data_IF_813691185062
#
_entry.id   IF_813691185062
#
_cell.length_a   1.000
_cell.length_b   1.000
_cell.length_c   1.000
_cell.angle_alpha   90.00
_cell.angle_beta   90.00
_cell.angle_gamma   90.00
#
_symmetry.space_group_name_H-M   'P 1'
#
loop_
_entity.id
_entity.type
_entity.pdbx_description
1 polymer ?
#
# COMPACT_ATOMS: atom_id res chain seq x y z
N UNK A 1 16.43 -4.87 34.09
CA UNK A 1 16.85 -3.39 33.56
C UNK A 1 16.37 -3.57 31.99
N UNK A 2 15.41 -2.89 31.47
CA UNK A 2 14.84 -2.49 30.20
C UNK A 2 15.55 -1.42 30.16
N UNK A 3 16.96 -1.41 28.96
CA UNK A 3 17.84 -0.58 28.61
C UNK A 3 17.33 0.56 27.82
N UNK A 4 17.78 1.64 26.95
CA UNK A 4 17.62 1.65 25.70
C UNK A 4 17.53 1.13 24.60
N UNK A 5 18.16 0.02 24.44
CA UNK A 5 18.30 -1.35 23.29
C UNK A 5 16.28 -1.90 23.31
N UNK A 6 15.84 -1.77 24.14
CA UNK A 6 14.43 -2.63 24.02
C UNK A 6 13.38 -1.55 23.07
N UNK A 7 13.96 -0.08 23.07
CA UNK A 7 13.17 0.75 22.20
C UNK A 7 13.61 0.23 20.63
N UNK A 8 15.26 -0.29 20.54
CA UNK A 8 15.18 -0.70 19.02
C UNK A 8 15.16 -1.97 18.68
N UNK A 9 14.61 -2.99 19.70
CA UNK A 9 14.25 -4.32 19.48
C UNK A 9 12.35 -3.83 19.26
N UNK A 10 11.95 -2.71 19.40
CA UNK A 10 10.39 -3.11 19.04
C UNK A 10 10.22 -2.79 17.76
N UNK A 11 9.28 -3.90 17.52
CA UNK A 11 8.78 -4.51 15.99
C UNK A 11 7.27 -4.32 15.56
N UNK A 12 7.02 -3.74 16.27
CA UNK A 12 5.35 -2.74 16.44
C UNK A 12 5.40 -1.56 16.67
N UNK A 13 4.20 -0.49 16.15
CA UNK A 13 4.36 0.47 16.81
C UNK A 13 3.71 1.00 17.58
N UNK A 14 2.89 -0.16 18.25
CA UNK A 14 2.17 0.22 19.39
C UNK A 14 2.93 -0.63 20.64
N UNK A 15 4.57 -1.24 20.06
CA UNK A 15 5.10 -1.73 21.22
C UNK A 15 6.09 -0.55 21.42
N UNK A 16 7.13 -0.16 20.07
CA UNK A 16 7.49 1.05 20.47
C UNK A 16 6.82 1.88 21.19
N UNK A 17 5.59 2.55 21.11
CA UNK A 17 5.11 3.46 21.85
C UNK A 17 5.02 3.13 23.61
N UNK A 18 4.72 1.94 23.87
CA UNK A 18 4.64 1.81 25.01
C UNK A 18 6.35 1.43 25.67
N UNK A 19 7.14 1.06 25.03
CA UNK A 19 8.56 0.38 25.43
C UNK A 19 9.14 2.47 25.53
N UNK A 20 8.41 3.01 24.93
CA UNK A 20 9.14 4.42 24.76
C UNK A 20 8.36 4.91 26.60
N UNK A 21 7.35 5.18 26.38
CA UNK A 21 6.78 5.70 28.08
C UNK A 21 7.03 5.05 28.71
N UNK A 22 7.71 3.56 29.28
CA UNK A 22 7.68 2.86 29.96
C UNK A 22 9.04 3.31 30.60
N UNK A 23 10.22 3.62 29.24
CA UNK A 23 11.58 4.20 29.48
C UNK A 23 11.62 5.30 30.26
N UNK A 24 10.97 6.48 29.84
CA UNK A 24 10.95 7.91 30.22
C UNK A 24 10.50 7.76 31.82
N UNK A 25 8.88 6.67 31.81
CA UNK A 25 7.94 7.30 33.32
C UNK A 25 9.48 6.49 34.36
N UNK A 26 10.79 5.62 34.62
CA UNK A 26 11.46 5.20 34.99
C UNK A 26 12.08 6.57 35.47
N UNK A 27 12.25 7.51 35.27
CA UNK A 27 13.08 9.12 35.78
C UNK A 27 11.89 10.14 35.47
N UNK A 28 11.71 10.58 36.61
CA UNK A 28 10.63 11.45 37.13
C UNK A 28 11.38 12.86 36.27
N UNK A 29 10.84 12.80 35.23
CA UNK A 29 11.70 14.41 34.82
C UNK A 29 10.48 15.59 34.16
N UNK A 30 9.48 14.57 33.95
CA UNK A 30 8.05 15.27 33.20
C UNK A 30 7.00 14.86 34.08
N UNK A 31 6.23 15.87 34.22
CA UNK A 31 5.03 15.41 34.98
C UNK A 31 4.07 14.44 34.38
N UNK A 32 4.00 14.72 33.15
CA UNK A 32 3.49 13.42 32.10
C UNK A 32 4.24 13.10 31.06
N UNK A 33 4.20 12.17 30.07
CA UNK A 33 4.49 11.73 28.84
C UNK A 33 3.68 11.53 28.22
N UNK A 34 3.18 11.93 26.97
CA UNK A 34 2.71 11.19 25.73
C UNK A 34 2.79 11.07 24.68
N UNK A 35 2.51 10.07 23.98
CA UNK A 35 2.84 9.54 22.21
C UNK A 35 1.42 9.66 21.50
N UNK A 36 1.69 10.01 20.18
CA UNK A 36 0.11 9.90 19.80
C UNK A 36 0.72 9.48 18.44
N UNK A 37 -0.45 8.61 17.62
CA UNK A 37 -0.12 8.31 16.19
C UNK A 37 -1.24 8.29 15.64
N UNK A 38 -1.19 8.66 14.48
CA UNK A 38 -2.20 8.86 13.48
C UNK A 38 -2.79 7.53 13.17
N UNK A 39 -4.14 7.25 13.10
CA UNK A 39 -4.87 6.29 12.67
C UNK A 39 -6.25 6.47 11.38
N UNK A 40 -5.09 7.00 10.17
CA UNK A 40 -5.80 7.13 9.11
C UNK A 40 -6.73 6.58 8.85
N UNK A 41 -7.16 5.68 8.94
CA UNK A 41 -8.08 4.59 8.15
C UNK A 41 -9.43 5.17 9.36
N UNK A 42 -9.11 5.45 10.51
CA UNK A 42 -10.41 6.10 11.50
C UNK A 42 -10.51 7.99 11.45
N UNK A 43 -9.36 8.43 10.63
CA UNK A 43 -8.96 9.65 10.89
C UNK A 43 -9.38 10.37 12.65
N UNK A 44 -8.19 9.70 13.35
CA UNK A 44 -7.96 10.22 14.62
C UNK A 44 -6.88 10.10 15.10
N UNK A 45 -6.44 10.74 16.10
CA UNK A 45 -4.80 10.50 16.66
C UNK A 45 -5.15 10.18 18.56
N UNK A 46 -4.69 8.50 18.24
CA UNK A 46 -4.45 7.82 19.23
C UNK A 46 -3.38 7.95 20.30
N UNK A 47 -3.85 8.65 21.14
CA UNK A 47 -2.33 9.20 22.24
C UNK A 47 -2.80 7.74 23.24
N UNK A 48 -1.59 7.89 23.93
CA UNK A 48 -1.25 6.92 24.70
C UNK A 48 -0.36 7.84 25.83
N UNK A 49 -0.72 8.12 27.17
CA UNK A 49 -0.33 8.77 28.06
C UNK A 49 0.11 8.27 29.52
N UNK A 50 1.22 8.51 30.16
CA UNK A 50 1.63 8.33 31.52
C UNK A 50 1.80 9.61 32.53
N UNK A 51 1.46 8.98 33.69
CA UNK A 51 1.45 10.39 34.62
C UNK A 51 2.07 9.62 36.26
N UNK A 52 3.19 10.68 36.56
CA UNK A 52 3.45 10.00 37.72
C UNK A 52 4.72 9.07 37.61
N UNK A 53 5.46 8.78 38.93
CA UNK A 53 6.40 7.76 39.31
C UNK A 53 6.60 6.42 39.28
N UNK A 54 5.60 6.17 40.16
CA UNK A 54 5.23 5.16 40.90
C UNK A 54 4.88 3.89 40.54
N UNK A 55 3.45 3.72 39.47
CA UNK A 55 2.92 2.49 38.47
C UNK A 55 2.47 3.09 37.09
N UNK A 56 2.96 2.27 35.85
CA UNK A 56 2.47 2.46 34.54
C UNK A 56 1.34 2.65 34.43
N UNK A 57 0.19 3.52 34.60
CA UNK A 57 -1.01 4.03 34.41
C UNK A 57 -0.78 4.46 32.82
N UNK A 58 -0.76 3.41 32.16
CA UNK A 58 -1.12 3.96 30.84
C UNK A 58 -2.80 4.65 30.32
N UNK A 59 -2.66 5.89 29.98
CA UNK A 59 -4.15 6.07 29.65
C UNK A 59 -4.33 6.42 28.21
N UNK A 60 -5.53 6.05 27.38
CA UNK A 60 -5.82 6.02 25.90
C UNK A 60 -6.63 7.10 25.79
N UNK A 61 -6.28 8.38 24.99
CA UNK A 61 -6.91 9.25 24.05
C UNK A 61 -7.08 9.30 23.19
N UNK A 62 -8.24 9.95 22.52
CA UNK A 62 -8.52 9.83 21.00
C UNK A 62 -8.92 11.31 20.69
N UNK A 63 -8.45 11.81 19.62
CA UNK A 63 -8.53 12.87 19.45
C UNK A 63 -8.66 13.55 17.76
N UNK A 64 -9.81 13.98 17.21
CA UNK A 64 -10.15 13.90 16.01
C UNK A 64 -9.28 14.49 15.43
N UNK A 65 -8.87 14.33 13.98
CA UNK A 65 -7.68 15.35 13.53
C UNK A 65 -8.33 16.56 12.83
N UNK A 66 -9.59 16.71 12.63
CA UNK A 66 -10.53 17.69 12.61
C UNK A 66 -10.50 18.80 13.45
N UNK A 67 -10.07 18.55 14.88
CA UNK A 67 -10.17 19.44 15.61
C UNK A 67 -9.05 20.42 15.77
N UNK A 68 -9.12 21.11 14.64
CA UNK A 68 -7.97 22.87 14.87
C UNK A 68 -7.90 23.30 16.38
N UNK A 69 -8.77 23.22 17.19
CA UNK A 69 -8.19 24.07 18.29
C UNK A 69 -7.14 23.01 18.82
N UNK A 70 -7.20 21.70 18.86
CA UNK A 70 -6.53 20.88 19.50
C UNK A 70 -5.11 21.33 19.56
N UNK A 71 -4.46 21.66 20.49
CA UNK A 71 -2.88 21.90 20.45
C UNK A 71 -1.89 20.36 19.45
N UNK A 72 -2.36 19.03 20.39
CA UNK A 72 -1.47 18.14 19.48
C UNK A 72 -1.91 18.51 17.88
N UNK A 73 -3.18 18.18 16.94
CA UNK A 73 -3.34 18.24 16.17
C UNK A 73 -3.12 19.89 14.87
N UNK A 74 -2.57 20.89 16.02
CA UNK A 74 -2.19 21.77 15.48
C UNK A 74 -0.68 21.42 15.12
N UNK A 75 0.13 21.00 16.03
CA UNK A 75 1.57 20.29 15.75
C UNK A 75 1.91 19.09 14.95
N UNK A 76 0.69 18.35 14.76
CA UNK A 76 0.59 17.32 13.15
C UNK A 76 0.47 18.26 12.28
N UNK A 77 -0.31 19.49 11.87
CA UNK A 77 -0.69 19.93 10.75
C UNK A 77 1.05 20.90 10.69
N UNK A 78 1.35 21.62 11.59
CA UNK A 78 2.20 22.74 11.35
C UNK A 78 3.40 21.87 10.99
N UNK A 79 3.66 20.83 11.42
CA UNK A 79 5.07 20.42 10.83
C UNK A 79 6.04 20.39 11.68
N UNK A 80 5.75 21.27 12.86
CA UNK A 80 7.01 21.92 13.84
C UNK A 80 6.80 21.70 14.94
N UNK A 81 7.42 21.83 15.98
CA UNK A 81 7.70 21.45 17.44
C UNK A 81 6.94 22.82 17.71
N UNK A 82 6.25 22.61 19.16
CA UNK A 82 5.54 23.82 19.27
C UNK A 82 5.49 23.64 21.13
N UNK A 83 5.84 24.58 21.84
CA UNK A 83 5.89 25.10 23.28
C UNK A 83 4.54 25.72 23.77
N UNK A 84 3.76 25.40 24.92
CA UNK A 84 2.73 26.38 25.47
C UNK A 84 3.52 26.41 26.73
N UNK A 85 3.68 26.99 27.34
CA UNK A 85 4.20 27.51 29.07
C UNK A 85 3.04 26.94 29.78
N UNK A 86 1.75 27.36 29.31
CA UNK A 86 1.08 26.72 30.10
C UNK A 86 -0.68 26.09 29.49
N UNK A 87 -1.11 25.22 30.11
CA UNK A 87 -2.26 24.45 29.49
C UNK A 87 -3.66 25.20 30.00
N UNK A 88 -3.44 26.21 30.89
CA UNK A 88 -4.12 26.75 31.73
C UNK A 88 -5.14 25.27 32.92
N UNK A 89 -4.94 24.57 32.08
CA UNK A 89 -5.56 23.07 32.90
C UNK A 89 -6.55 22.98 32.41
N UNK A 90 -6.04 22.66 30.53
CA UNK A 90 -6.64 22.11 29.11
C UNK A 90 -8.39 23.00 29.25
N UNK A 91 -8.52 24.61 30.03
CA UNK A 91 -9.67 25.24 29.70
C UNK A 91 -9.98 25.02 27.94
N UNK A 92 -8.92 24.98 27.09
CA UNK A 92 -9.10 24.98 25.18
C UNK A 92 -9.28 23.37 24.98
N UNK A 93 -9.07 22.87 25.51
CA UNK A 93 -8.74 21.03 25.06
C UNK A 93 -10.61 20.94 25.14
N UNK A 94 -11.51 20.34 23.70
CA UNK A 94 -12.56 19.86 23.97
C UNK A 94 -12.80 18.35 24.41
N UNK A 95 -11.71 17.67 24.18
CA UNK A 95 -11.51 16.12 24.66
C UNK A 95 -11.60 16.34 26.29
N UNK A 96 -12.82 15.52 26.71
CA UNK A 96 -12.92 15.63 28.32
C UNK A 96 -11.71 14.83 28.98
N UNK A 97 -11.87 13.43 28.96
CA UNK A 97 -10.57 12.63 29.04
C UNK A 97 -8.96 13.19 29.06
N UNK A 98 -8.65 14.05 28.27
CA UNK A 98 -7.77 14.98 28.44
C UNK A 98 -7.57 15.25 29.06
N UNK A 99 -8.90 16.84 28.96
CA UNK A 99 -9.32 17.49 29.58
C UNK A 99 -8.84 17.66 31.47
N UNK A 100 -9.46 16.24 32.04
CA UNK A 100 -9.18 15.82 33.28
C UNK A 100 -8.13 15.38 33.55
N UNK A 101 -7.49 14.67 32.34
CA UNK A 101 -5.75 13.87 32.83
C UNK A 101 -4.90 15.73 33.37
N UNK A 102 -5.11 16.46 32.15
CA UNK A 102 -4.51 17.53 32.19
C UNK A 102 -4.90 18.45 33.26
N UNK A 103 -5.88 18.90 33.94
CA UNK A 103 -6.44 18.98 35.12
C UNK A 103 -5.62 18.55 36.45
N UNK A 104 -5.48 17.47 36.13
CA UNK A 104 -5.30 16.55 37.33
C UNK A 104 -3.44 16.74 37.37
N UNK A 105 -3.11 17.15 36.87
CA UNK A 105 -1.32 17.22 36.90
C UNK A 105 -0.95 18.10 37.79
N UNK A 106 0.04 18.20 38.48
CA UNK A 106 0.31 18.86 39.69
C UNK A 106 1.23 20.34 39.24
N UNK A 107 0.41 21.12 39.33
CA UNK A 107 0.25 22.49 39.44
C UNK A 107 -0.45 23.05 38.04
N UNK A 108 0.52 24.26 37.71
CA UNK A 108 0.49 24.51 36.19
C UNK A 108 1.81 24.34 35.69
N UNK A 109 1.51 23.22 34.86
CA UNK A 109 2.16 22.71 33.42
C UNK A 109 1.83 23.24 32.50
N UNK A 110 2.95 23.81 31.61
CA UNK A 110 2.92 23.78 30.49
C UNK A 110 2.99 22.17 29.60
N UNK A 111 3.23 21.85 27.98
CA UNK A 111 3.30 21.45 27.31
C UNK A 111 4.64 21.50 26.39
N UNK A 112 5.43 21.03 25.73
CA UNK A 112 6.44 20.99 24.39
C UNK A 112 6.16 19.40 23.97
N UNK A 113 5.57 19.74 22.59
CA UNK A 113 5.29 19.09 21.33
C UNK A 113 5.47 18.93 20.10
N UNK A 114 6.26 17.66 19.79
CA UNK A 114 6.82 17.86 18.72
C UNK A 114 6.53 16.71 17.72
N UNK A 115 6.28 16.73 15.90
CA UNK A 115 5.72 15.92 15.59
C UNK A 115 7.26 14.71 15.26
N UNK A 116 6.34 13.51 15.01
CA UNK A 116 7.50 12.36 14.44
C UNK A 116 7.13 12.18 12.34
N UNK A 117 7.74 11.91 12.51
CA UNK A 117 7.62 12.11 10.61
C UNK A 117 8.21 10.25 10.27
N UNK A 118 7.13 9.77 8.99
CA UNK A 118 7.35 8.69 8.52
C UNK A 118 8.67 8.67 7.57
N UNK A 119 8.91 7.92 6.73
CA UNK A 119 9.75 7.81 5.66
C UNK A 119 9.71 8.68 4.24
N UNK A 120 8.42 9.02 4.59
CA UNK A 120 7.97 10.25 3.22
C UNK A 120 7.85 11.86 4.29
N UNK A 121 8.59 12.20 4.91
CA UNK A 121 8.62 12.87 5.78
C UNK A 121 6.97 13.91 6.10
N UNK A 122 6.26 12.54 5.96
CA UNK A 122 4.66 13.11 7.00
C UNK A 122 4.37 12.93 8.01
N UNK A 123 4.02 14.13 8.92
CA UNK A 123 3.72 13.60 10.32
C UNK A 123 2.75 12.97 10.07
N UNK A 124 2.91 11.78 11.21
CA UNK A 124 2.72 10.65 11.05
C UNK A 124 2.36 10.59 12.48
N UNK A 125 2.87 11.43 13.33
CA UNK A 125 2.66 10.83 14.98
C UNK A 125 2.96 12.24 16.17
N UNK A 126 3.06 12.08 16.79
CA UNK A 126 3.50 13.62 17.95
C UNK A 126 4.55 12.58 19.45
N UNK A 127 5.02 13.41 19.76
CA UNK A 127 5.49 13.01 21.53
C UNK A 127 5.64 14.45 21.62
N UNK A 128 4.64 14.61 23.30
CA UNK A 128 4.41 15.48 24.03
C UNK A 128 4.71 15.34 25.47
N UNK A 129 5.75 16.08 26.18
CA UNK A 129 6.07 16.31 27.46
C UNK A 129 5.40 17.27 27.98
N UNK A 130 4.80 16.67 29.06
CA UNK A 130 4.17 18.12 30.09
C UNK A 130 5.00 18.01 31.30
N UNK A 131 5.17 19.80 31.72
CA UNK A 131 6.19 20.37 33.06
C UNK A 131 5.95 21.21 33.07
N UNK A 132 6.41 21.47 34.19
CA UNK A 132 6.66 22.89 34.78
C UNK A 132 7.66 24.14 34.09
N UNK A 133 8.70 23.22 33.31
CA UNK A 133 9.66 23.76 32.72
C UNK A 133 9.45 23.64 31.10
N UNK A 134 8.63 23.59 30.19
CA UNK A 134 8.11 22.69 28.85
C UNK A 134 9.55 23.12 28.37
N UNK A 135 10.27 24.78 28.11
CA UNK A 135 11.50 25.08 27.32
C UNK A 135 12.57 24.00 27.68
N UNK A 136 12.59 23.49 28.39
CA UNK A 136 14.03 23.27 28.95
C UNK A 136 13.68 21.46 27.84
N UNK A 137 12.56 21.16 27.25
CA UNK A 137 12.17 19.92 26.58
C UNK A 137 13.14 20.34 25.16
N UNK A 138 12.43 21.56 24.83
CA UNK A 138 12.94 21.87 23.18
C UNK A 138 14.51 22.26 23.18
N UNK A 139 15.53 22.09 23.73
CA UNK A 139 16.89 22.45 24.20
C UNK A 139 17.48 21.51 23.25
N UNK A 140 18.27 21.42 22.45
CA UNK A 140 18.92 20.95 21.69
C UNK A 140 20.31 19.86 22.96
N UNK A 141 19.89 18.58 22.58
CA UNK A 141 20.58 17.87 23.43
C UNK A 141 20.01 17.65 24.78
N UNK A 142 18.81 17.75 25.33
CA UNK A 142 17.94 17.31 26.03
C UNK A 142 17.85 15.82 26.00
N UNK A 143 17.42 15.24 27.31
CA UNK A 143 17.42 13.86 27.08
C UNK A 143 15.88 13.37 26.57
N UNK A 144 14.64 14.72 26.48
CA UNK A 144 13.80 14.17 25.59
C UNK A 144 14.19 14.66 24.60
N UNK A 145 15.00 15.75 23.39
CA UNK A 145 15.30 15.47 21.94
C UNK A 145 15.85 14.01 21.84
N UNK A 146 16.87 13.57 22.46
CA UNK A 146 17.34 11.92 22.21
C UNK A 146 16.29 10.86 22.40
N UNK A 147 15.89 10.45 23.19
CA UNK A 147 14.55 9.65 23.27
C UNK A 147 13.86 9.69 22.51
N UNK A 148 13.37 10.77 21.89
CA UNK A 148 12.86 11.41 20.62
C UNK A 148 13.29 10.83 19.37
N UNK A 149 14.17 11.26 19.39
CA UNK A 149 15.61 10.77 17.83
C UNK A 149 15.16 9.53 18.01
N UNK A 150 15.52 8.75 19.01
CA UNK A 150 15.48 7.30 19.19
C UNK A 150 14.19 6.93 18.74
N UNK A 151 13.58 7.41 19.06
CA UNK A 151 11.82 6.46 18.91
C UNK A 151 11.38 6.85 17.18
N UNK A 152 12.01 8.27 16.89
CA UNK A 152 11.20 8.43 15.56
C UNK A 152 12.21 7.34 14.52
N UNK A 153 13.69 6.96 15.03
CA UNK A 153 14.36 6.47 14.43
C UNK A 153 14.36 4.98 13.72
N UNK A 154 13.52 4.39 14.94
CA UNK A 154 12.91 3.10 15.21
C UNK A 154 11.41 3.00 14.66
N UNK A 155 10.39 4.35 14.88
CA UNK A 155 9.55 4.49 13.85
C UNK A 155 10.10 4.15 12.17
N UNK A 156 10.72 5.02 11.72
CA UNK A 156 10.93 4.51 10.63
C UNK A 156 11.67 3.19 9.78
N UNK A 157 12.36 2.93 10.95
CA UNK A 157 12.67 1.56 10.69
C UNK A 157 11.64 0.31 10.51
N UNK A 158 10.79 0.24 11.55
CA UNK A 158 9.31 -0.12 11.42
C UNK A 158 8.82 0.02 10.35
N UNK A 159 8.16 1.50 9.89
CA UNK A 159 7.47 1.25 8.74
C UNK A 159 8.25 1.18 7.10
N UNK A 160 9.55 1.34 7.39
CA UNK A 160 10.16 0.77 5.94
C UNK A 160 10.07 -0.81 6.20
N UNK A 161 10.53 -1.72 7.37
CA UNK A 161 9.83 -3.21 6.97
C UNK A 161 8.52 -3.29 6.83
N UNK A 162 7.74 -2.87 7.45
CA UNK A 162 6.34 -3.02 7.46
C UNK A 162 5.92 -2.36 5.44
N UNK A 163 6.92 -1.77 4.68
CA UNK A 163 6.67 -1.43 3.34
C UNK A 163 7.22 -2.34 2.77
N UNK A 164 8.09 -3.03 3.01
CA UNK A 164 9.21 -3.81 2.37
C UNK A 164 8.35 -5.15 2.45
N UNK A 165 7.62 -5.60 3.50
CA UNK A 165 6.59 -6.85 3.82
C UNK A 165 5.52 -6.74 2.66
N UNK A 166 4.53 -5.71 2.39
CA UNK A 166 4.26 -5.01 1.83
C UNK A 166 4.55 -5.55 0.51
N UNK A 167 5.67 -4.92 0.06
CA UNK A 167 5.57 -5.03 -1.81
C UNK A 167 6.04 -6.89 -1.75
N UNK A 168 6.64 -7.39 -0.72
CA UNK A 168 6.82 -8.70 -1.28
C UNK A 168 5.29 -9.69 -1.32
N UNK A 169 4.76 -9.69 -0.35
CA UNK A 169 3.32 -9.78 -0.75
C UNK A 169 2.59 -9.86 -2.21
N UNK A 170 3.07 -8.56 -2.20
CA UNK A 170 2.14 -7.87 -3.45
C UNK A 170 2.63 -8.67 -4.79
N UNK A 171 4.13 -9.03 -4.76
CA UNK A 171 5.03 -9.99 -5.65
C UNK A 171 4.79 -11.45 -5.82
N UNK A 172 4.45 -12.02 -4.60
CA UNK A 172 4.25 -13.15 -4.56
C UNK A 172 2.64 -13.64 -4.69
N UNK A 173 1.62 -12.57 -4.71
CA UNK A 173 0.52 -12.48 -5.52
C UNK A 173 0.22 -12.36 -7.01
N UNK A 174 1.07 -11.25 -7.28
CA UNK A 174 1.25 -11.52 -8.80
C UNK A 174 1.62 -12.55 -9.50
N UNK A 175 2.48 -13.45 -8.88
CA UNK A 175 2.92 -14.17 -9.43
C UNK A 175 2.36 -15.59 -9.46
N UNK A 176 1.42 -15.77 -7.94
CA UNK A 176 0.49 -16.92 -7.66
C UNK A 176 -0.84 -16.63 -8.92
N UNK A 177 -0.89 -15.33 -9.61
CA UNK A 177 -2.10 -14.65 -10.54
C UNK A 177 -1.21 -15.38 -11.81
N UNK A 178 -0.11 -14.90 -12.25
CA UNK A 178 0.62 -15.59 -13.25
C UNK A 178 0.15 -17.39 -13.54
N UNK A 179 1.22 -17.70 -12.42
CA UNK A 179 1.05 -19.20 -12.37
C UNK A 179 -0.72 -20.05 -12.42
N UNK A 180 -1.47 -18.93 -12.13
CA UNK A 180 -2.64 -19.75 -12.27
C UNK A 180 -2.94 -19.41 -14.06
N UNK A 181 -2.85 -17.96 -14.36
CA UNK A 181 -3.44 -18.18 -15.84
C UNK A 181 -2.42 -18.89 -16.72
N UNK A 182 -1.10 -19.13 -16.71
CA UNK A 182 -0.51 -20.08 -17.23
C UNK A 182 -0.79 -21.68 -16.90
N UNK A 183 -1.40 -21.98 -15.73
CA UNK A 183 -1.89 -23.58 -15.86
C UNK A 183 -3.48 -23.34 -16.35
N UNK A 184 -3.87 -22.29 -16.68
CA UNK A 184 -5.40 -22.45 -17.87
C UNK A 184 -5.24 -22.34 -19.29
N UNK A 185 -3.85 -21.09 -19.49
CA UNK A 185 -3.61 -21.58 -20.72
C UNK A 185 -3.43 -22.92 -20.93
N UNK A 186 -2.47 -23.51 -20.06
CA UNK A 186 -2.09 -24.89 -20.29
C UNK A 186 -3.21 -26.15 -20.54
N UNK A 187 -4.33 -26.06 -19.84
CA UNK A 187 -5.47 -26.77 -19.39
C UNK A 187 -6.24 -26.50 -20.78
N UNK A 188 -6.58 -25.22 -21.08
CA UNK A 188 -7.35 -24.58 -22.62
C UNK A 188 -6.34 -25.08 -23.97
N UNK A 189 -5.01 -25.45 -23.62
CA UNK A 189 -4.29 -25.92 -24.43
C UNK A 189 -4.44 -27.55 -25.07
N UNK A 190 -4.39 -27.72 -23.63
CA UNK A 190 -4.12 -29.75 -23.52
C UNK A 190 -6.07 -30.04 -23.82
N UNK A 191 -6.94 -28.92 -23.81
CA UNK A 191 -8.68 -29.38 -23.33
C UNK A 191 -9.06 -29.22 -25.38
N UNK A 192 -8.15 -27.91 -25.70
CA UNK A 192 -8.38 -28.07 -27.31
C UNK A 192 -7.68 -29.07 -28.30
N UNK A 193 -6.77 -29.90 -27.33
CA UNK A 193 -6.11 -30.59 -28.50
C UNK A 193 -6.54 -32.07 -27.97
N UNK A 194 -7.17 -32.55 -26.81
CA UNK A 194 -7.84 -33.13 -26.55
C UNK A 194 -9.55 -33.33 -26.69
N UNK A 195 -10.25 -32.30 -26.89
CA UNK A 195 -11.48 -32.25 -27.61
C UNK A 195 -11.74 -32.20 -29.19
N UNK A 196 -11.12 -33.21 -29.69
CA UNK A 196 -11.15 -33.48 -30.97
C UNK A 196 -12.44 -34.65 -31.17
N UNK A 197 -13.77 -34.72 -31.46
CA UNK A 197 -14.70 -35.40 -31.99
C UNK A 197 -13.79 -35.82 -33.13
N UNK A 198 -13.47 -37.08 -33.78
CA UNK A 198 -13.20 -37.73 -35.23
C UNK A 198 -13.86 -36.73 -35.89
N UNK A 199 -13.55 -35.71 -36.81
CA UNK A 199 -14.56 -34.81 -37.54
C UNK A 199 -14.26 -33.78 -38.17
N UNK A 200 -12.82 -33.32 -37.85
CA UNK A 200 -12.33 -31.92 -38.67
C UNK A 200 -10.63 -32.18 -38.32
N UNK A 201 -10.27 -32.98 -39.63
CA UNK A 201 -8.86 -33.22 -40.08
C UNK A 201 -8.39 -31.57 -40.86
N UNK A 202 -7.91 -30.61 -40.31
CA UNK A 202 -7.74 -29.29 -40.93
C UNK A 202 -7.40 -28.38 -39.97
N UNK A 203 -6.19 -28.11 -39.36
CA UNK A 203 -5.24 -27.57 -39.94
C UNK A 203 -3.70 -27.54 -39.61
N UNK A 204 -4.13 -28.67 -38.42
CA UNK A 204 -2.09 -29.36 -38.24
C UNK A 204 -1.57 -30.28 -39.07
N UNK A 205 -1.40 -29.43 -40.38
CA UNK A 205 -1.02 -30.95 -40.86
C UNK A 205 0.71 -30.86 -40.92
N UNK A 206 1.49 -31.60 -40.78
CA UNK A 206 2.92 -31.78 -40.30
C UNK A 206 3.55 -31.71 -41.73
N UNK A 207 4.23 -30.35 -41.81
CA UNK A 207 4.72 -29.39 -42.43
C UNK A 207 5.92 -29.91 -43.02
N UNK A 208 6.76 -30.78 -42.24
CA UNK A 208 8.07 -31.41 -42.63
C UNK A 208 8.43 -31.76 -44.52
N UNK A 209 7.59 -31.57 -44.90
CA UNK A 209 7.62 -32.15 -46.21
C UNK A 209 7.38 -30.96 -47.20
N UNK A 210 7.20 -29.93 -46.62
CA UNK A 210 6.74 -28.45 -47.80
C UNK A 210 9.08 -28.14 -48.19
N UNK A 211 9.01 -28.40 -49.47
CA UNK A 211 10.10 -27.85 -50.03
C UNK A 211 10.20 -26.79 -51.00
N UNK A 212 8.87 -26.37 -51.14
CA UNK A 212 8.79 -25.13 -52.03
C UNK A 212 7.69 -24.34 -51.22
N UNK A 213 8.12 -23.59 -50.53
CA UNK A 213 7.06 -22.75 -49.95
C UNK A 213 5.87 -21.44 -50.40
N UNK A 214 6.60 -21.45 -51.91
CA UNK A 214 5.44 -20.90 -52.93
C UNK A 214 4.55 -21.66 -53.69
N UNK A 215 4.94 -22.77 -53.37
CA UNK A 215 3.84 -23.95 -54.36
C UNK A 215 3.22 -24.13 -52.96
N UNK A 216 3.21 -24.12 -51.59
CA UNK A 216 2.72 -24.40 -50.49
C UNK A 216 1.57 -22.77 -50.07
N UNK A 217 1.94 -21.71 -50.46
CA UNK A 217 1.17 -20.95 -50.46
C UNK A 217 -0.36 -20.76 -51.32
N UNK A 218 0.36 -21.17 -52.29
CA UNK A 218 -0.76 -21.38 -53.77
C UNK A 218 -1.22 -22.60 -53.04
N UNK A 219 -1.36 -23.31 -52.61
CA UNK A 219 -2.02 -24.52 -51.78
C UNK A 219 -3.08 -23.95 -50.73
N UNK A 220 -2.34 -23.49 -49.58
CA UNK A 220 -3.11 -22.61 -48.88
C UNK A 220 -3.82 -21.63 -49.68
N UNK A 221 -3.62 -20.59 -50.01
CA UNK A 221 -4.67 -19.36 -51.12
C UNK A 221 -5.83 -20.26 -51.77
N UNK A 222 -5.51 -21.89 -52.35
CA UNK A 222 -6.50 -22.11 -52.85
C UNK A 222 -7.54 -22.94 -51.98
N UNK A 223 -6.94 -23.53 -51.31
CA UNK A 223 -8.02 -24.45 -49.66
C UNK A 223 -8.58 -23.37 -49.23
N UNK A 224 -8.57 -21.57 -49.16
CA UNK A 224 -9.17 -20.90 -48.40
C UNK A 224 -10.31 -20.65 -49.17
N UNK A 225 -10.00 -20.13 -50.05
CA UNK A 225 -11.10 -19.84 -51.43
C UNK A 225 -12.14 -21.01 -51.54
N UNK A 226 -11.60 -22.57 -51.36
CA UNK A 226 -12.63 -23.46 -51.49
C UNK A 226 -13.23 -23.72 -50.41
N UNK A 227 -12.87 -23.72 -49.25
CA UNK A 227 -13.48 -22.93 -47.90
C UNK A 227 -14.69 -22.04 -47.87
N UNK A 228 -14.34 -20.91 -48.35
CA UNK A 228 -15.03 -19.60 -48.37
C UNK A 228 -16.04 -20.08 -49.23
N UNK A 229 -15.97 -20.25 -50.81
CA UNK A 229 -16.84 -21.22 -51.40
C UNK A 229 -17.86 -21.89 -51.00
N UNK A 230 -17.55 -22.79 -50.48
CA UNK A 230 -18.62 -23.75 -49.63
C UNK A 230 -19.13 -23.09 -48.18
N UNK A 231 -18.76 -22.06 -47.64
CA UNK A 231 -19.45 -21.35 -46.61
C UNK A 231 -20.53 -20.56 -46.92
N UNK A 232 -20.19 -20.22 -48.47
CA UNK A 232 -21.54 -19.04 -49.11
C UNK A 232 -21.64 -19.18 -50.80
N UNK A 233 -22.17 -20.39 -51.15
CA UNK A 233 -21.99 -21.02 -52.29
C UNK A 233 -23.04 -19.72 -53.46
N UNK A 234 -23.72 -18.57 -53.00
CA UNK A 234 -24.17 -17.77 -54.05
C UNK A 234 -23.98 -16.27 -54.02
N UNK A 235 -23.16 -15.87 -52.98
CA UNK A 235 -23.15 -14.48 -52.74
C UNK A 235 -21.35 -14.05 -52.76
N UNK A 236 -20.83 -14.02 -54.07
CA UNK A 236 -18.96 -13.30 -54.12
C UNK A 236 -18.76 -12.14 -53.73
N UNK A 237 -20.07 -11.54 -53.21
CA UNK A 237 -19.27 -10.02 -53.04
C UNK A 237 -19.39 -10.21 -51.00
N UNK A 238 -19.94 -11.09 -50.59
CA UNK A 238 -19.56 -11.30 -49.17
C UNK A 238 -18.19 -12.14 -49.10
N UNK A 239 -18.10 -13.10 -50.23
CA UNK A 239 -16.78 -13.94 -49.52
C UNK A 239 -15.97 -13.28 -50.21
N UNK A 240 -15.74 -12.05 -51.22
CA UNK A 240 -14.90 -10.90 -51.51
C UNK A 240 -14.80 -10.02 -50.06
N UNK A 241 -15.81 -9.52 -49.40
CA UNK A 241 -15.82 -9.08 -48.13
C UNK A 241 -15.00 -9.46 -47.56
N UNK A 242 -15.23 -10.62 -46.81
CA UNK A 242 -14.85 -12.11 -45.66
C UNK A 242 -13.05 -12.09 -46.18
N UNK A 243 -12.60 -11.75 -47.35
CA UNK A 243 -11.04 -12.00 -47.17
C UNK A 243 -10.56 -10.66 -47.74
N UNK A 244 -11.11 -10.03 -47.18
CA UNK A 244 -10.70 -8.56 -47.09
C UNK A 244 -10.02 -7.96 -48.97
N UNK A 245 -10.54 -8.64 -49.91
CA UNK A 245 -10.37 -8.63 -51.17
C UNK A 245 -11.30 -7.74 -52.01
N UNK A 246 -10.68 -6.89 -53.42
CA UNK A 246 -11.55 -6.43 -54.17
C UNK A 246 -12.40 -7.41 -55.27
N UNK A 247 -13.39 -7.56 -55.75
CA UNK A 247 -14.53 -8.30 -56.14
C UNK A 247 -13.52 -8.54 -57.66
N UNK A 248 -12.87 -8.05 -58.07
CA UNK A 248 -12.04 -8.06 -59.18
C UNK A 248 -10.90 -8.85 -58.89
N UNK A 249 -9.94 -8.72 -57.62
CA UNK A 249 -8.99 -9.76 -57.06
C UNK A 249 -9.91 -11.44 -56.72
N UNK A 250 -10.53 -11.27 -56.27
CA UNK A 250 -11.55 -12.56 -56.06
C UNK A 250 -12.05 -13.53 -57.68
N UNK A 251 -12.20 -12.76 -57.84
CA UNK A 251 -12.54 -13.18 -59.44
C UNK A 251 -11.36 -13.99 -60.79
N UNK A 252 -10.03 -13.39 -60.32
CA UNK A 252 -8.53 -13.11 -60.66
C UNK A 252 -8.31 -14.75 -60.30
N UNK A 253 -8.53 -14.65 -58.92
CA UNK A 253 -7.84 -15.91 -58.09
C UNK A 253 -8.76 -17.10 -58.42
N UNK A 254 -9.92 -17.03 -58.10
CA UNK A 254 -10.74 -18.23 -58.65
C UNK A 254 -10.47 -19.05 -60.08
N UNK A 255 -10.40 -17.91 -60.59
CA UNK A 255 -10.48 -18.41 -62.03
C UNK A 255 -8.34 -18.66 -62.29
N UNK A 256 -7.85 -17.83 -61.62
CA UNK A 256 -6.35 -18.80 -61.17
C UNK A 256 -6.39 -20.41 -61.16
N UNK A 257 -7.15 -20.50 -60.29
CA UNK A 257 -7.17 -21.30 -59.66
C UNK A 257 -8.30 -22.98 -59.40
N UNK A 258 -9.19 -22.49 -60.54
CA UNK A 258 -10.48 -23.17 -60.96
C UNK A 258 -10.95 -23.96 -60.53
N UNK A 259 -11.40 -22.65 -59.47
CA UNK A 259 -12.66 -23.09 -58.08
C UNK A 259 -13.41 -22.39 -58.70
N UNK A 260 -14.28 -23.16 -59.85
CA UNK A 260 -15.85 -22.60 -59.64
C UNK A 260 -16.48 -23.64 -59.55
N UNK A 261 -17.85 -23.02 -58.72
CA UNK A 261 -18.38 -24.07 -58.55
C UNK A 261 -19.83 -23.27 -59.74
#
# INVERSE_FOLDING_TARGET
>A
MKNVLTLLDSKTREQLMFDFLELNQRRPRYEALMVGMVNAAEQHLECYAVCGTNNLNIQRFETSLHDVSHPLIHVLRSGMPFTWQTLLRGIRIEEPRLRHFIYDLPGECGMHARPVFDNQSLACGIIAAFSREPESCSRSGSLFSFSSELFQYQLKNICELDTLRRHLHQIQDVFRSQQQKQKQLDELITTLSSGMPKGFSGIAKDYSDVDDLYAALERFECEVLTQRLRQFPSDKRRIAMSLNLSPRTLSYKLSKYGCEL
#
